data_IF_214075809004
#
_entry.id   IF_214075809004
#
_cell.length_a   1.000
_cell.length_b   1.000
_cell.length_c   1.000
_cell.angle_alpha   90.00
_cell.angle_beta   90.00
_cell.angle_gamma   90.00
#
_symmetry.space_group_name_H-M   'P 1'
#
loop_
_entity.id
_entity.type
_entity.pdbx_description
1 polymer ?
#
# COMPACT_ATOMS: atom_id res chain seq x y z
N UNK A 1 6.50 -7.68 21.52
CA UNK A 1 5.78 -7.65 20.44
C UNK A 1 4.13 -7.17 21.45
N UNK A 2 3.73 -6.23 20.82
CA UNK A 2 2.58 -6.39 21.85
C UNK A 2 1.59 -7.41 21.88
N UNK A 3 0.57 -7.33 22.51
CA UNK A 3 0.05 -8.48 22.78
C UNK A 3 -1.57 -8.01 23.20
N UNK A 4 -2.97 -8.58 22.17
CA UNK A 4 -3.98 -7.83 22.50
C UNK A 4 -4.51 -6.64 21.98
N UNK A 5 -4.90 -7.18 20.58
CA UNK A 5 -6.40 -6.38 20.49
C UNK A 5 -7.40 -8.13 19.73
N UNK A 6 -8.68 -7.68 20.02
CA UNK A 6 -9.44 -8.40 19.73
C UNK A 6 -10.08 -9.47 18.69
N UNK A 7 -9.87 -10.87 18.20
CA UNK A 7 -10.64 -11.74 17.28
C UNK A 7 -10.05 -11.82 16.26
N UNK A 8 -8.81 -12.58 16.00
CA UNK A 8 -8.30 -13.89 16.14
C UNK A 8 -8.95 -14.73 14.54
N UNK A 9 -9.28 -13.77 13.32
CA UNK A 9 -8.37 -14.38 12.16
C UNK A 9 -8.09 -13.38 10.71
N UNK A 10 -6.21 -13.54 11.12
CA UNK A 10 -5.66 -12.87 9.27
C UNK A 10 -6.51 -13.27 8.64
N UNK A 11 -6.59 -12.65 7.54
CA UNK A 11 -7.17 -12.76 6.10
C UNK A 11 -5.74 -13.81 5.46
N UNK A 12 -6.41 -15.16 5.50
CA UNK A 12 -5.54 -16.06 4.63
C UNK A 12 -5.06 -15.64 3.05
N UNK A 13 -4.14 -15.87 2.47
CA UNK A 13 -3.76 -15.38 1.04
C UNK A 13 -4.58 -15.84 -0.16
N UNK A 14 -5.74 -16.77 -0.10
CA UNK A 14 -6.57 -17.55 -0.10
C UNK A 14 -7.98 -16.07 -0.58
N UNK A 15 -8.38 -15.92 0.78
CA UNK A 15 -9.05 -15.13 0.29
C UNK A 15 -8.75 -13.68 0.12
N UNK A 16 -7.88 -13.29 0.16
CA UNK A 16 -7.27 -11.81 -0.64
C UNK A 16 -7.62 -12.02 -2.18
N UNK A 17 -6.93 -13.17 -2.36
CA UNK A 17 -6.70 -13.74 -4.19
C UNK A 17 -8.11 -13.63 -4.92
N UNK A 18 -8.89 -14.81 -4.04
CA UNK A 18 -10.56 -14.86 -4.36
C UNK A 18 -11.38 -13.65 -4.28
N UNK A 19 -10.99 -12.38 -3.63
CA UNK A 19 -11.43 -11.36 -3.73
C UNK A 19 -10.94 -10.47 -5.48
N UNK A 20 -9.84 -10.29 -4.72
CA UNK A 20 -9.01 -10.02 -5.92
C UNK A 20 -9.80 -10.46 -7.44
N UNK A 21 -9.83 -11.65 -7.51
CA UNK A 21 -10.28 -12.21 -9.03
C UNK A 21 -11.36 -11.84 -9.35
N UNK A 22 -12.62 -12.02 -7.90
CA UNK A 22 -13.95 -11.60 -8.51
C UNK A 22 -14.04 -10.18 -8.49
N UNK A 23 -13.44 -9.31 -8.20
CA UNK A 23 -13.30 -7.54 -8.58
C UNK A 23 -12.83 -7.08 -10.06
N UNK A 24 -11.62 -8.30 -10.33
CA UNK A 24 -10.85 -7.85 -11.89
C UNK A 24 -11.59 -8.55 -12.88
N UNK A 25 -12.66 -9.56 -12.47
CA UNK A 25 -13.39 -10.06 -13.38
C UNK A 25 -14.77 -9.15 -13.71
N UNK A 26 -14.94 -8.38 -12.85
CA UNK A 26 -15.68 -7.70 -13.16
C UNK A 26 -15.58 -5.69 -13.27
N UNK A 27 -14.25 -5.28 -13.23
CA UNK A 27 -13.98 -3.94 -13.40
C UNK A 27 -12.49 -4.46 -13.74
N UNK A 28 -11.96 -3.55 -14.79
CA UNK A 28 -10.71 -3.70 -15.65
C UNK A 28 -9.66 -2.96 -14.15
N UNK A 29 -8.91 -3.62 -14.01
CA UNK A 29 -7.96 -3.23 -13.25
C UNK A 29 -6.19 -2.78 -13.81
N UNK A 30 -5.77 -2.15 -13.42
CA UNK A 30 -4.52 -1.58 -14.04
C UNK A 30 -3.53 -2.50 -13.33
N UNK A 31 -2.49 -3.37 -14.46
CA UNK A 31 -1.91 -4.72 -13.77
C UNK A 31 -0.19 -4.02 -13.46
N UNK A 32 -0.37 -2.94 -14.12
CA UNK A 32 1.19 -2.04 -14.04
C UNK A 32 1.18 -0.95 -12.30
N UNK A 33 -0.14 -1.13 -11.74
CA UNK A 33 -0.35 -0.14 -10.59
C UNK A 33 0.31 -0.05 -8.91
N UNK A 34 0.74 1.00 -8.96
CA UNK A 34 1.45 0.85 -7.48
C UNK A 34 0.81 -0.26 -6.40
N UNK A 35 1.68 -1.01 -5.99
CA UNK A 35 1.12 -1.93 -4.60
C UNK A 35 1.72 -0.40 -3.49
N UNK A 36 1.33 -0.63 -2.76
CA UNK A 36 1.92 0.18 -1.33
C UNK A 36 1.35 -0.52 -0.12
N UNK A 37 1.81 -0.31 0.71
CA UNK A 37 1.80 -0.83 2.53
C UNK A 37 1.15 0.35 3.07
N UNK A 38 0.39 0.27 3.95
CA UNK A 38 -0.17 1.16 5.13
C UNK A 38 0.54 0.04 6.40
N UNK A 39 1.14 0.60 7.20
CA UNK A 39 1.31 -0.23 8.38
C UNK A 39 2.24 0.90 10.09
N UNK A 40 1.47 0.98 11.03
CA UNK A 40 1.58 1.64 11.73
C UNK A 40 1.55 0.60 13.26
N UNK A 41 2.32 1.26 14.65
CA UNK A 41 1.94 0.44 15.55
C UNK A 41 2.63 1.81 16.78
N UNK A 42 2.66 1.34 17.72
CA UNK A 42 2.64 2.05 18.98
C UNK A 42 3.59 3.18 18.93
N UNK A 43 4.68 2.50 18.48
CA UNK A 43 6.21 3.75 18.07
C UNK A 43 5.73 4.58 16.51
N UNK A 44 5.11 4.05 15.68
CA UNK A 44 5.07 4.33 14.63
C UNK A 44 3.73 4.93 13.79
N UNK A 45 3.10 5.85 13.57
CA UNK A 45 1.54 6.54 13.09
C UNK A 45 1.47 5.69 11.60
N UNK A 46 0.22 5.27 11.48
CA UNK A 46 0.10 4.34 10.25
C UNK A 46 0.20 5.47 9.10
N UNK A 47 0.93 5.00 7.93
CA UNK A 47 1.89 5.66 7.30
C UNK A 47 1.92 4.59 5.96
N UNK A 48 1.53 4.96 4.66
CA UNK A 48 1.30 4.37 3.46
C UNK A 48 2.80 4.53 2.49
N UNK A 49 3.76 3.37 2.38
CA UNK A 49 4.65 3.05 2.51
C UNK A 49 4.72 2.67 0.69
N UNK A 50 5.71 3.07 -0.09
CA UNK A 50 5.86 2.47 -0.96
C UNK A 50 7.05 1.19 -0.94
N UNK A 51 6.96 0.47 -2.38
CA UNK A 51 7.99 -0.73 -2.34
C UNK A 51 8.75 -0.44 -3.05
N UNK A 52 10.11 -0.33 -2.58
CA UNK A 52 11.83 -0.10 -3.56
C UNK A 52 11.91 -1.40 -3.97
N UNK A 53 11.90 -2.39 -3.49
CA UNK A 53 12.44 -3.90 -3.77
C UNK A 53 11.55 -5.08 -2.93
N UNK A 54 11.50 -5.94 -3.72
CA UNK A 54 11.26 -7.39 -3.26
C UNK A 54 12.28 -8.51 -3.41
N UNK A 55 12.19 -9.33 -2.09
CA UNK A 55 13.38 -10.54 -2.37
C UNK A 55 12.78 -11.45 -1.33
N UNK A 56 13.19 -13.04 -2.19
CA UNK A 56 12.69 -14.26 -1.48
C UNK A 56 14.26 -14.27 -0.70
N UNK A 57 13.70 -14.70 0.53
CA UNK A 57 15.04 -14.70 1.24
C UNK A 57 14.88 -16.16 2.29
N UNK A 58 15.61 -17.23 2.19
CA UNK A 58 15.18 -18.24 3.40
C UNK A 58 13.53 -18.71 3.22
N UNK A 59 13.05 -19.20 1.83
CA UNK A 59 11.54 -19.25 2.12
C UNK A 59 10.57 -18.21 2.70
N UNK A 60 11.05 -16.87 2.85
CA UNK A 60 10.48 -15.35 3.04
C UNK A 60 10.09 -14.55 1.77
N UNK A 61 9.39 -14.18 1.82
CA UNK A 61 9.53 -12.48 1.10
C UNK A 61 9.44 -11.60 1.82
N UNK A 62 10.70 -11.33 1.37
CA UNK A 62 10.90 -9.66 2.43
C UNK A 62 11.25 -8.52 1.13
N UNK A 63 10.04 -7.51 1.31
CA UNK A 63 9.73 -6.22 1.03
C UNK A 63 10.33 -5.20 1.65
N UNK A 64 11.27 -4.25 0.77
CA UNK A 64 11.84 -3.63 1.49
C UNK A 64 10.60 -1.99 1.11
N UNK A 65 10.12 -1.50 1.95
CA UNK A 65 9.60 -0.29 2.51
C UNK A 65 9.89 1.20 2.35
N UNK A 66 9.69 2.19 1.70
CA UNK A 66 9.96 3.44 1.97
C UNK A 66 8.94 4.79 2.18
N UNK A 67 9.19 5.62 2.95
CA UNK A 67 8.76 6.13 3.21
C UNK A 67 8.20 7.11 2.01
N UNK A 68 6.67 7.40 1.76
CA UNK A 68 6.67 8.17 0.55
C UNK A 68 7.48 9.81 0.86
N UNK A 69 7.54 10.43 -0.42
CA UNK A 69 8.24 11.42 -0.19
C UNK A 69 7.57 12.65 0.18
N UNK A 70 7.72 13.35 1.28
CA UNK A 70 7.17 14.44 1.83
C UNK A 70 6.54 15.24 0.80
N UNK A 71 5.61 14.95 0.63
CA UNK A 71 4.95 16.51 -0.50
C UNK A 71 4.54 17.97 0.05
N UNK A 72 5.04 18.62 -0.23
CA UNK A 72 4.25 20.32 0.18
C UNK A 72 2.97 20.40 -0.68
N UNK A 73 2.16 20.37 0.24
CA UNK A 73 0.63 20.21 -0.25
C UNK A 73 0.38 21.56 -1.47
N UNK A 74 1.35 22.95 -0.82
CA UNK A 74 1.04 23.84 -1.66
C UNK A 74 1.98 23.65 -3.12
N UNK A 75 2.92 23.02 -3.27
CA UNK A 75 3.74 22.42 -4.41
C UNK A 75 2.86 21.86 -5.54
N UNK A 76 1.67 20.90 -4.78
CA UNK A 76 1.14 19.51 -5.06
C UNK A 76 -0.15 20.56 -6.08
N UNK A 77 -0.47 21.23 -5.41
CA UNK A 77 -1.57 22.26 -5.94
C UNK A 77 -0.90 23.30 -7.11
N UNK A 78 0.15 23.40 -6.86
CA UNK A 78 0.73 24.48 -7.98
C UNK A 78 1.32 23.14 -9.73
N UNK A 79 1.62 22.15 -9.39
CA UNK A 79 1.72 20.95 -10.40
C UNK A 79 0.34 20.43 -10.73
N UNK A 80 -0.63 20.29 -10.19
CA UNK A 80 -2.02 20.26 -10.55
C UNK A 80 -2.77 21.14 -11.10
N UNK A 81 -2.12 22.61 -10.85
CA UNK A 81 -2.91 23.66 -11.11
C UNK A 81 -2.88 24.47 -12.95
N UNK A 82 -1.46 23.64 -13.23
CA UNK A 82 -1.34 23.95 -14.85
C UNK A 82 -1.76 23.88 -15.68
N UNK A 83 -3.68 23.66 -15.37
CA UNK A 83 -4.82 23.71 -16.58
C UNK A 83 -5.83 24.89 -16.36
N UNK A 84 -5.79 25.55 -15.52
CA UNK A 84 -7.06 26.50 -15.04
C UNK A 84 -6.78 28.44 -15.56
N UNK A 85 -5.82 28.54 -16.45
CA UNK A 85 -5.71 29.63 -17.25
C UNK A 85 -6.22 29.66 -18.58
N UNK A 86 -7.64 29.73 -19.11
CA UNK A 86 -7.46 30.08 -20.22
C UNK A 86 -9.50 31.11 -20.17
#
# INVERSE_FOLDING_TARGET
MPQDEESDEFMTANKFLSIYDRVSGMIALDPEAEIRFEYGDENFPPSNYHVTKVKEVAGAIRVELRLPQATCKARDRREAGAACCG
#
